data_IF_348421049664
#
_entry.id   IF_348421049664
#
_cell.length_a   1.000
_cell.length_b   1.000
_cell.length_c   1.000
_cell.angle_alpha   90.00
_cell.angle_beta   90.00
_cell.angle_gamma   90.00
#
_symmetry.space_group_name_H-M   'P 1'
#
loop_
_entity.id
_entity.type
_entity.pdbx_description
1 polymer ?
#
# COMPACT_ATOMS: atom_id res chain seq x y z
N UNK A 1 6.77 20.59 36.53
CA UNK A 1 8.14 19.48 36.10
C UNK A 1 7.38 18.28 35.32
N UNK A 2 7.48 18.30 33.56
CA UNK A 2 7.27 17.80 33.11
C UNK A 2 7.86 16.09 33.56
N UNK A 3 6.80 15.20 33.58
CA UNK A 3 6.64 13.42 33.52
C UNK A 3 7.87 13.42 32.29
N UNK A 4 9.59 13.13 32.39
CA UNK A 4 10.10 12.26 31.25
C UNK A 4 9.18 11.05 31.06
N UNK A 5 9.10 11.60 29.63
CA UNK A 5 8.21 10.39 28.68
C UNK A 5 9.51 9.13 28.77
N UNK A 6 8.69 7.99 29.20
CA UNK A 6 9.36 6.78 29.25
C UNK A 6 9.22 6.36 27.72
N UNK A 7 10.37 6.33 27.21
CA UNK A 7 10.33 5.82 25.71
C UNK A 7 10.68 4.25 26.22
N UNK A 8 10.83 3.51 26.38
CA UNK A 8 10.89 1.71 26.93
C UNK A 8 9.09 1.21 26.11
N UNK A 9 8.33 1.83 26.69
CA UNK A 9 7.20 1.19 26.35
C UNK A 9 6.92 1.47 24.57
N UNK A 10 7.13 2.68 23.77
CA UNK A 10 7.51 2.79 22.70
C UNK A 10 8.63 2.30 22.02
N UNK A 11 9.92 1.87 22.43
CA UNK A 11 10.73 0.94 22.47
C UNK A 11 10.11 -0.82 21.87
N UNK A 12 9.24 -1.40 23.36
CA UNK A 12 9.13 -2.63 22.75
C UNK A 12 7.27 -2.49 21.87
N UNK A 13 6.80 -1.69 21.73
CA UNK A 13 6.11 -1.62 19.95
C UNK A 13 6.49 -1.89 18.89
N UNK A 14 7.79 -0.72 18.94
CA UNK A 14 8.94 -0.71 17.98
C UNK A 14 9.33 -2.21 17.76
N UNK A 15 10.43 -3.15 18.73
CA UNK A 15 10.87 -4.05 18.62
C UNK A 15 9.88 -5.67 17.81
N UNK A 16 8.63 -5.13 18.82
CA UNK A 16 6.91 -6.13 18.24
C UNK A 16 6.71 -5.90 16.99
N UNK A 17 7.04 -4.82 16.08
CA UNK A 17 6.67 -4.62 14.87
C UNK A 17 7.30 -4.95 14.21
N UNK A 18 9.09 -4.77 14.20
CA UNK A 18 9.50 -5.60 13.55
C UNK A 18 9.45 -7.02 13.81
N UNK A 19 9.71 -7.38 14.51
CA UNK A 19 9.61 -9.02 15.09
C UNK A 19 8.45 -9.65 14.19
N UNK A 20 7.23 -9.23 13.81
CA UNK A 20 6.15 -9.46 13.21
C UNK A 20 6.54 -9.44 11.35
N UNK A 21 7.47 -8.65 11.24
CA UNK A 21 7.50 -8.59 9.36
C UNK A 21 6.77 -7.49 9.25
N UNK A 22 7.25 -6.90 8.18
CA UNK A 22 5.62 -6.16 7.08
C UNK A 22 5.92 -7.18 5.79
N UNK A 23 4.74 -7.37 5.75
CA UNK A 23 4.35 -8.05 3.97
C UNK A 23 4.96 -6.70 2.85
N UNK A 24 5.68 -7.15 2.24
CA UNK A 24 5.91 -5.92 1.15
C UNK A 24 4.70 -5.80 0.83
N UNK A 25 4.40 -4.05 0.03
CA UNK A 25 3.50 -3.75 -0.24
C UNK A 25 4.26 -2.60 -1.51
N UNK A 26 3.87 -3.44 -2.78
CA UNK A 26 4.35 -2.25 -3.91
C UNK A 26 3.10 -1.12 -3.69
N UNK A 27 4.09 -0.28 -4.21
CA UNK A 27 3.30 1.12 -4.45
C UNK A 27 3.27 1.67 -6.17
N UNK A 28 2.63 1.66 -6.57
CA UNK A 28 2.34 1.65 -7.92
C UNK A 28 2.22 3.47 -8.24
N UNK A 29 3.18 4.28 -8.45
CA UNK A 29 3.10 5.53 -9.26
C UNK A 29 2.17 5.76 -10.28
N UNK A 30 1.07 6.57 -10.51
CA UNK A 30 0.68 6.74 -11.32
C UNK A 30 -1.19 5.80 -11.93
N UNK A 31 -1.97 6.38 -11.82
CA UNK A 31 -3.52 5.41 -12.25
C UNK A 31 -3.93 6.04 -13.51
N UNK A 32 -2.66 6.04 -15.03
CA UNK A 32 -3.09 5.70 -16.03
C UNK A 32 -2.71 3.83 -16.57
N UNK A 33 -3.63 4.25 -17.56
CA UNK A 33 -3.30 2.49 -18.56
C UNK A 33 -2.39 1.72 -17.66
N UNK A 34 -0.91 2.35 -17.76
CA UNK A 34 0.12 1.49 -17.39
C UNK A 34 0.47 1.27 -16.12
N UNK A 35 -0.05 2.23 -15.11
CA UNK A 35 0.04 2.03 -13.49
C UNK A 35 -0.66 1.25 -13.51
N UNK A 36 -2.60 1.38 -14.27
CA UNK A 36 -3.37 0.27 -13.96
C UNK A 36 -2.95 -1.07 -13.87
N UNK A 37 -2.68 -1.64 -15.24
CA UNK A 37 -1.91 -2.22 -15.73
C UNK A 37 -1.27 -3.29 -14.74
N UNK A 38 -0.07 -2.52 -14.59
CA UNK A 38 0.90 -3.21 -13.72
C UNK A 38 0.94 -3.70 -11.96
N UNK A 39 -0.55 -2.30 -11.80
CA UNK A 39 -1.38 -2.61 -10.50
C UNK A 39 -2.03 -3.92 -10.26
N UNK A 40 -2.99 -4.16 -11.48
CA UNK A 40 -3.54 -5.71 -11.83
C UNK A 40 -2.51 -6.80 -11.73
N UNK A 41 -1.04 -6.72 -12.54
CA UNK A 41 -0.53 -7.69 -12.78
C UNK A 41 0.34 -7.83 -11.21
N UNK A 42 0.35 -6.73 -10.66
CA UNK A 42 1.26 -7.02 -9.43
C UNK A 42 0.09 -7.76 -8.32
N UNK A 43 -0.81 -7.06 -7.91
CA UNK A 43 -2.22 -7.73 -7.76
C UNK A 43 -2.08 -9.55 -8.07
N UNK A 44 -2.45 -9.82 -8.97
CA UNK A 44 -2.28 -10.89 -9.51
C UNK A 44 -1.37 -12.09 -8.93
N UNK A 45 -0.08 -11.63 -8.79
CA UNK A 45 1.06 -12.19 -8.42
C UNK A 45 0.74 -12.22 -7.33
N UNK A 46 -0.16 -12.01 -6.37
CA UNK A 46 -0.32 -12.15 -4.77
C UNK A 46 0.12 -11.05 -3.80
N UNK A 47 0.70 -9.92 -4.75
CA UNK A 47 1.44 -8.99 -3.57
C UNK A 47 0.16 -7.93 -3.35
N UNK A 48 0.20 -7.05 -2.26
CA UNK A 48 -0.63 -6.14 -1.63
C UNK A 48 -0.20 -5.11 -2.59
N UNK A 49 -0.84 -4.23 -3.63
CA UNK A 49 -0.86 -2.88 -3.84
C UNK A 49 -1.26 -1.57 -3.47
N UNK A 50 -0.78 -0.36 -3.99
CA UNK A 50 -1.25 0.55 -3.39
C UNK A 50 -0.85 1.39 -4.46
N UNK A 51 -2.10 2.23 -4.87
CA UNK A 51 -2.02 3.66 -6.19
C UNK A 51 -1.57 4.72 -5.83
N UNK A 52 -0.78 5.21 -6.20
CA UNK A 52 -0.84 6.87 -5.58
C UNK A 52 -0.54 7.66 -6.93
N UNK A 53 -2.01 8.79 -7.41
CA UNK A 53 -1.41 9.19 -8.49
C UNK A 53 -1.65 11.11 -7.47
N UNK A 54 -0.89 11.72 -8.55
CA UNK A 54 -0.86 13.32 -8.27
C UNK A 54 -2.48 14.02 -8.01
N UNK A 55 -2.93 13.44 -9.01
CA UNK A 55 -4.57 14.46 -8.99
C UNK A 55 -5.09 13.38 -8.57
N UNK A 56 -5.78 13.43 -6.91
CA UNK A 56 -6.34 12.15 -6.13
C UNK A 56 -7.73 11.42 -7.12
N UNK A 57 -8.29 12.72 -7.95
CA UNK A 57 -9.71 12.39 -8.96
C UNK A 57 -9.50 11.19 -9.66
N UNK A 58 -8.46 10.71 -10.03
CA UNK A 58 -8.30 9.77 -10.72
C UNK A 58 -7.77 8.42 -10.00
N UNK A 59 -8.16 8.29 -8.96
CA UNK A 59 -7.91 7.08 -8.26
C UNK A 59 -9.50 6.91 -8.08
N UNK A 60 -10.79 8.13 -7.88
CA UNK A 60 -12.04 7.30 -7.93
C UNK A 60 -12.62 6.17 -8.46
N UNK A 61 -12.73 5.68 -10.08
CA UNK A 61 -12.87 4.92 -10.15
C UNK A 61 -12.35 3.55 -9.60
N UNK A 62 -10.97 3.74 -9.32
CA UNK A 62 -10.25 2.40 -9.06
C UNK A 62 -11.04 2.29 -7.14
N UNK A 63 -11.28 3.47 -6.63
CA UNK A 63 -11.61 3.38 -5.35
C UNK A 63 -13.17 2.70 -5.57
N UNK A 64 -14.21 3.45 -6.13
CA UNK A 64 -15.37 2.63 -6.76
C UNK A 64 -15.70 1.53 -6.78
N UNK A 65 -14.63 0.72 -7.43
CA UNK A 65 -14.64 -0.41 -8.31
C UNK A 65 -13.59 -1.33 -6.55
N UNK A 66 -13.75 -1.00 -5.82
CA UNK A 66 -12.63 -1.34 -4.77
C UNK A 66 -11.27 -2.48 -5.27
N UNK A 67 -11.03 -1.70 -6.56
CA UNK A 67 -9.62 -2.63 -7.00
C UNK A 67 -9.32 -2.23 -8.87
N UNK A 68 -8.27 -3.34 -9.16
CA UNK A 68 -8.42 -3.43 -10.91
C UNK A 68 -8.81 -4.17 -11.29
N UNK A 69 -9.74 -4.18 -12.32
CA UNK A 69 -10.20 -5.13 -12.61
C UNK A 69 -9.21 -5.49 -14.10
N UNK A 70 -8.98 -7.31 -14.24
CA UNK A 70 -7.65 -7.73 -15.33
C UNK A 70 -8.09 -8.69 -16.02
N UNK A 71 -7.67 -7.98 -17.30
CA UNK A 71 -8.51 -9.22 -18.41
C UNK A 71 -7.02 -9.48 -19.07
N UNK A 72 -7.49 -10.53 -19.98
CA UNK A 72 -6.07 -10.76 -21.06
C UNK A 72 -4.74 -10.99 -20.42
N UNK A 73 -4.91 -11.79 -18.93
CA UNK A 73 -4.08 -12.45 -18.25
C UNK A 73 -3.58 -13.74 -19.08
N UNK A 74 -2.31 -13.76 -19.95
CA UNK A 74 -1.59 -15.03 -20.51
C UNK A 74 -0.82 -15.68 -19.91
#
# INVERSE_FOLDING_TARGET
>A
MAKSRDWNEVREILKQAKARGKQAVWCVAGAGNGGLAMAGHLGYMGFEVRLYNRTDEHLNAVRWYGGVDLEGAV
#
